data_IF_279601416393
#
_entry.id   IF_279601416393
#
_cell.length_a   1.000
_cell.length_b   1.000
_cell.length_c   1.000
_cell.angle_alpha   90.00
_cell.angle_beta   90.00
_cell.angle_gamma   90.00
#
_symmetry.space_group_name_H-M   'P 1'
#
loop_
_entity.id
_entity.type
_entity.pdbx_description
1 polymer ?
#
# COMPACT_ATOMS: atom_id res chain seq x y z
N UNK A 1 13.06 -49.52 -30.79
CA UNK A 1 12.94 -48.18 -31.28
C UNK A 1 12.32 -47.50 -30.48
N UNK A 2 13.15 -47.17 -29.03
CA UNK A 2 12.89 -47.19 -27.62
C UNK A 2 12.48 -45.29 -27.51
N UNK A 3 11.38 -45.40 -27.42
CA UNK A 3 10.24 -44.16 -27.57
C UNK A 3 10.31 -43.56 -25.59
N UNK A 4 11.29 -43.21 -24.87
CA UNK A 4 11.48 -42.63 -23.85
C UNK A 4 10.61 -41.51 -23.72
N UNK A 5 9.50 -41.56 -23.18
CA UNK A 5 8.57 -40.55 -22.66
C UNK A 5 9.18 -39.37 -21.59
N UNK A 6 9.90 -38.79 -21.76
CA UNK A 6 10.29 -37.65 -21.22
C UNK A 6 9.12 -36.60 -20.78
N UNK A 7 9.37 -37.82 -19.02
CA UNK A 7 8.21 -36.92 -18.06
C UNK A 7 8.39 -35.59 -17.66
N UNK A 8 7.09 -34.78 -17.98
CA UNK A 8 7.12 -33.09 -17.89
C UNK A 8 7.97 -33.36 -16.59
N UNK A 9 8.81 -32.40 -16.32
CA UNK A 9 8.78 -31.59 -14.73
C UNK A 9 7.89 -31.03 -14.61
N UNK A 10 6.80 -31.23 -13.85
CA UNK A 10 6.09 -29.86 -13.31
C UNK A 10 6.89 -28.97 -12.45
N UNK A 11 7.20 -27.58 -12.92
CA UNK A 11 7.95 -27.17 -12.00
C UNK A 11 6.95 -26.50 -10.72
N UNK A 12 7.54 -27.19 -9.14
CA UNK A 12 6.08 -26.84 -8.16
C UNK A 12 6.21 -25.55 -7.78
N UNK A 13 5.40 -24.71 -7.92
CA UNK A 13 5.02 -23.32 -8.07
C UNK A 13 4.88 -22.70 -6.87
N UNK A 14 5.80 -21.56 -5.95
CA UNK A 14 5.66 -21.41 -4.52
C UNK A 14 4.43 -21.48 -3.99
N UNK A 15 4.53 -21.79 -2.73
CA UNK A 15 3.03 -21.97 -2.68
C UNK A 15 2.56 -20.27 -1.97
N UNK A 16 0.91 -20.45 -2.22
CA UNK A 16 0.57 -18.90 -1.72
C UNK A 16 -0.55 -19.51 -0.21
N UNK A 17 0.05 -18.55 0.74
CA UNK A 17 -0.54 -18.90 2.29
C UNK A 17 -1.57 -17.89 2.71
N UNK A 18 -2.14 -18.47 3.38
CA UNK A 18 -3.42 -17.18 4.04
C UNK A 18 -2.65 -17.36 5.91
N UNK A 19 -2.95 -15.93 6.22
CA UNK A 19 -2.54 -15.36 7.69
C UNK A 19 -2.36 -16.51 8.31
N UNK A 20 -3.41 -17.51 9.08
CA UNK A 20 -3.32 -18.46 9.80
C UNK A 20 -2.33 -19.96 9.04
N UNK A 21 -1.77 -19.72 8.08
CA UNK A 21 -1.14 -20.85 7.62
C UNK A 21 0.27 -20.53 7.44
N UNK A 22 0.63 -19.42 7.93
CA UNK A 22 2.55 -18.79 8.08
C UNK A 22 2.38 -18.89 9.79
N UNK A 23 3.98 -20.07 9.87
CA UNK A 23 4.68 -19.86 10.89
C UNK A 23 6.22 -19.14 11.01
N UNK A 24 5.71 -18.94 11.93
CA UNK A 24 6.72 -17.62 12.14
C UNK A 24 8.25 -18.03 12.63
N UNK A 25 8.23 -19.53 13.03
CA UNK A 25 9.65 -20.14 13.29
C UNK A 25 10.46 -20.72 11.91
N UNK A 26 9.57 -20.80 11.04
CA UNK A 26 10.23 -21.15 9.70
C UNK A 26 11.09 -19.74 8.45
N UNK A 27 11.04 -18.38 9.27
CA UNK A 27 11.11 -17.44 8.97
C UNK A 27 12.77 -16.87 8.85
N UNK A 28 13.21 -17.06 7.82
CA UNK A 28 14.92 -17.07 7.93
C UNK A 28 15.46 -15.80 7.00
N UNK A 29 16.27 -14.66 7.79
CA UNK A 29 16.43 -13.60 7.84
C UNK A 29 17.79 -13.45 7.65
N UNK A 30 18.32 -13.31 6.73
CA UNK A 30 19.94 -13.12 6.14
C UNK A 30 20.60 -12.44 7.07
N UNK A 31 22.03 -12.69 7.32
CA UNK A 31 23.02 -11.40 8.04
C UNK A 31 22.59 -9.73 6.84
N UNK A 32 22.81 -9.29 7.95
CA UNK A 32 22.84 -7.78 7.66
C UNK A 32 23.74 -6.84 6.68
N UNK A 33 23.03 -7.01 5.04
CA UNK A 33 24.41 -6.27 4.81
C UNK A 33 24.46 -4.35 4.72
N UNK A 34 25.58 -3.99 5.58
CA UNK A 34 25.73 -2.58 5.90
C UNK A 34 26.21 -1.84 4.76
N UNK A 35 26.60 -2.43 2.95
CA UNK A 35 26.91 -1.96 2.18
C UNK A 35 26.33 -0.64 1.31
N UNK A 36 24.49 -0.88 1.76
CA UNK A 36 24.25 0.09 0.95
C UNK A 36 24.28 1.42 1.87
N UNK A 37 22.81 2.19 1.57
CA UNK A 37 22.74 3.26 1.87
C UNK A 37 21.80 3.02 3.38
N UNK A 38 21.23 1.93 3.53
CA UNK A 38 20.68 1.46 4.79
C UNK A 38 21.54 -0.30 4.87
N UNK A 39 21.39 -0.65 5.88
CA UNK A 39 21.49 -1.82 6.13
C UNK A 39 20.35 -2.88 5.79
N UNK A 40 20.54 -4.11 4.96
CA UNK A 40 19.65 -5.16 4.40
C UNK A 40 19.78 -6.11 4.82
N UNK A 41 18.80 -7.20 5.14
CA UNK A 41 18.45 -8.00 5.36
C UNK A 41 17.29 -9.10 4.39
N UNK A 42 17.48 -9.67 3.50
CA UNK A 42 16.90 -10.75 3.20
C UNK A 42 15.90 -11.53 3.88
N UNK A 43 14.74 -11.28 3.56
CA UNK A 43 13.69 -12.20 4.31
C UNK A 43 12.91 -13.42 3.65
N UNK A 44 13.12 -14.60 4.20
CA UNK A 44 13.17 -16.14 3.35
C UNK A 44 12.17 -16.88 4.41
N UNK A 45 11.76 -17.77 3.54
CA UNK A 45 10.75 -19.21 4.14
C UNK A 45 11.50 -20.23 4.24
N UNK A 46 11.68 -20.92 4.98
CA UNK A 46 12.17 -22.62 4.95
C UNK A 46 10.80 -23.34 4.80
N UNK A 47 10.62 -24.04 3.67
CA UNK A 47 9.67 -24.72 2.88
C UNK A 47 9.76 -25.76 2.76
N UNK A 48 9.10 -26.22 3.89
CA UNK A 48 9.56 -27.99 4.41
C UNK A 48 8.70 -28.76 3.22
N UNK A 49 7.89 -28.31 2.49
CA UNK A 49 6.97 -28.92 1.27
C UNK A 49 7.89 -29.08 0.04
N UNK A 50 8.29 -27.78 -0.65
CA UNK A 50 9.45 -28.13 -1.58
C UNK A 50 11.02 -28.37 -0.82
N UNK A 51 11.07 -28.31 0.45
CA UNK A 51 12.55 -28.86 0.75
C UNK A 51 13.21 -27.65 0.45
N UNK A 52 13.26 -26.31 0.07
CA UNK A 52 13.98 -25.23 0.10
C UNK A 52 13.46 -24.03 0.21
N UNK A 53 14.22 -22.91 0.60
CA UNK A 53 14.48 -21.54 0.86
C UNK A 53 13.29 -20.55 0.10
N UNK A 54 11.91 -20.47 0.04
CA UNK A 54 11.47 -19.47 -0.83
C UNK A 54 11.03 -18.20 -0.19
N UNK A 55 10.43 -17.66 -1.24
CA UNK A 55 9.76 -16.04 -0.50
C UNK A 55 8.03 -16.62 -0.13
N UNK A 56 7.83 -15.60 1.08
CA UNK A 56 6.52 -16.02 1.54
C UNK A 56 5.59 -15.32 0.29
N UNK A 57 4.49 -16.31 0.10
CA UNK A 57 3.49 -15.12 -0.52
C UNK A 57 2.58 -15.47 -0.03
N UNK A 58 1.91 -13.84 0.47
CA UNK A 58 0.37 -14.08 1.22
C UNK A 58 -0.74 -13.22 0.56
N UNK A 59 -1.70 -14.06 0.30
CA UNK A 59 -2.86 -14.10 0.08
C UNK A 59 -4.33 -13.16 0.68
N UNK A 60 -4.17 -11.99 0.86
CA UNK A 60 -5.13 -10.79 1.48
C UNK A 60 -6.63 -10.99 1.21
N UNK A 61 -7.65 -11.10 2.11
CA UNK A 61 -8.85 -10.93 1.67
C UNK A 61 -9.16 -9.95 0.67
N UNK A 62 -10.46 -9.41 0.28
CA UNK A 62 -11.28 -9.27 -0.31
C UNK A 62 -11.28 -7.52 0.04
N UNK A 63 -10.58 -6.19 -0.07
CA UNK A 63 -10.05 -4.82 0.60
C UNK A 63 -11.11 -3.87 -0.30
N UNK A 64 -11.95 -3.10 0.23
CA UNK A 64 -12.53 -2.31 -0.63
C UNK A 64 -11.09 -0.79 -0.01
N UNK A 65 -11.41 -0.08 -1.26
CA UNK A 65 -9.87 1.05 -1.47
C UNK A 65 -11.17 1.95 -0.61
N UNK A 66 -11.18 2.41 0.71
CA UNK A 66 -11.74 3.58 1.33
C UNK A 66 -11.17 4.39 1.63
N UNK A 67 -9.81 4.44 1.63
CA UNK A 67 -8.88 5.29 1.43
C UNK A 67 -7.25 4.89 0.90
N UNK A 68 -6.34 5.85 0.88
CA UNK A 68 -4.85 5.52 0.44
C UNK A 68 -4.61 5.42 -0.94
N UNK A 69 -4.41 4.27 -1.50
CA UNK A 69 -4.01 4.07 -2.77
C UNK A 69 -2.72 4.07 -2.99
N UNK A 70 -2.33 4.65 -4.41
CA UNK A 70 -0.68 5.00 -4.74
C UNK A 70 -1.13 6.64 -4.88
N UNK A 71 0.18 7.53 -4.24
CA UNK A 71 -0.01 8.83 -4.29
C UNK A 71 -0.09 9.53 -5.76
N UNK A 72 -0.29 10.60 -5.46
CA UNK A 72 -0.39 11.63 -6.79
C UNK A 72 0.80 11.83 -7.02
N UNK A 73 1.67 12.23 -8.07
CA UNK A 73 3.10 13.07 -8.44
C UNK A 73 2.60 14.41 -7.74
N UNK A 74 4.09 14.58 -6.72
CA UNK A 74 4.12 16.02 -5.86
C UNK A 74 5.44 16.21 -5.93
N UNK A 75 5.47 17.61 -6.19
CA UNK A 75 6.99 17.60 -6.79
C UNK A 75 7.96 17.55 -5.41
N UNK A 76 7.39 18.15 -4.45
CA UNK A 76 8.18 18.32 -2.89
C UNK A 76 8.32 16.55 -2.31
N UNK A 77 7.72 15.44 -2.61
CA UNK A 77 6.86 14.62 -1.85
C UNK A 77 7.64 12.92 -2.65
N UNK A 78 7.09 12.95 -4.14
CA UNK A 78 7.00 12.15 -4.87
C UNK A 78 7.14 12.75 -6.20
N UNK A 79 8.01 13.73 -7.07
CA UNK A 79 8.03 13.99 -7.85
C UNK A 79 8.10 13.28 -9.18
N UNK A 80 8.68 12.15 -9.11
CA UNK A 80 8.57 10.99 -10.39
C UNK A 80 8.13 9.53 -9.80
N UNK A 81 8.17 8.61 -10.73
CA UNK A 81 7.15 7.16 -10.85
C UNK A 81 7.73 6.51 -9.51
N UNK A 82 8.89 6.60 -9.81
CA UNK A 82 9.60 5.25 -9.05
C UNK A 82 9.56 6.13 -7.69
N UNK A 83 9.25 7.45 -7.06
CA UNK A 83 8.93 7.66 -5.89
C UNK A 83 7.96 7.58 -5.00
N UNK A 84 7.11 6.83 -5.86
CA UNK A 84 5.40 6.76 -5.93
C UNK A 84 5.25 5.36 -5.93
N UNK A 85 6.26 4.53 -5.88
CA UNK A 85 6.21 3.06 -6.08
C UNK A 85 5.57 2.26 -5.24
N UNK A 86 4.44 2.85 -4.26
CA UNK A 86 4.31 2.01 -3.27
C UNK A 86 2.94 2.36 -3.41
N UNK A 87 1.99 1.69 -2.41
CA UNK A 87 0.39 1.85 -2.29
C UNK A 87 0.35 1.62 -1.04
N UNK A 88 -0.36 2.81 -0.18
CA UNK A 88 -1.12 2.60 0.86
C UNK A 88 -2.24 1.83 1.02
N UNK A 89 -2.15 0.62 1.72
CA UNK A 89 -3.52 0.14 1.66
C UNK A 89 -4.26 0.57 2.96
N UNK A 90 -5.79 0.61 3.34
CA UNK A 90 -6.16 1.04 4.62
C UNK A 90 -6.54 -0.03 5.27
N UNK A 91 -6.40 -0.26 7.10
CA UNK A 91 -7.17 -0.64 7.75
C UNK A 91 -7.98 -0.31 8.30
N UNK A 92 -9.37 -0.53 7.39
CA UNK A 92 -10.68 -0.28 8.17
C UNK A 92 -11.57 -1.70 8.83
N UNK A 93 -11.40 -1.46 9.67
CA UNK A 93 -12.02 -1.52 11.24
C UNK A 93 -13.41 -2.36 11.12
N UNK A 94 -14.39 -1.84 9.77
CA UNK A 94 -15.50 -2.16 9.03
C UNK A 94 -15.27 -3.53 8.42
N UNK A 95 -14.05 -3.56 7.66
CA UNK A 95 -14.10 -4.49 6.79
C UNK A 95 -13.39 -5.90 7.63
N UNK A 96 -14.00 -7.17 7.23
CA UNK A 96 -13.01 -8.40 8.14
C UNK A 96 -11.75 -8.92 6.97
N UNK A 97 -11.46 -8.38 5.93
CA UNK A 97 -10.06 -8.59 5.56
C UNK A 97 -9.37 -7.76 5.74
N UNK A 98 -9.58 -6.26 6.02
CA UNK A 98 -8.69 -5.35 6.86
C UNK A 98 -8.18 -5.67 8.67
N UNK A 99 -9.63 -5.89 8.99
CA UNK A 99 -9.20 -6.50 11.02
C UNK A 99 -7.92 -7.79 10.44
N UNK A 100 -8.21 -8.79 9.48
CA UNK A 100 -7.48 -9.48 9.32
C UNK A 100 -5.90 -9.47 8.96
N UNK A 101 -5.68 -8.30 7.76
CA UNK A 101 -4.49 -8.27 7.59
C UNK A 101 -4.44 -7.59 8.83
N UNK A 102 -4.61 -6.23 9.75
CA UNK A 102 -4.08 -5.92 10.70
C UNK A 102 -3.67 -6.36 12.04
N UNK A 103 -4.80 -7.82 12.18
CA UNK A 103 -3.96 -9.10 12.89
C UNK A 103 -2.85 -9.46 12.93
N UNK A 104 -2.76 -9.89 11.71
CA UNK A 104 -1.32 -10.16 11.00
C UNK A 104 -0.15 -9.34 10.96
N UNK A 105 -0.32 -8.02 10.61
CA UNK A 105 0.75 -6.74 10.51
C UNK A 105 1.48 -6.81 12.02
N UNK A 106 0.19 -7.12 12.99
CA UNK A 106 0.45 -6.88 14.25
C UNK A 106 1.58 -7.99 15.10
N UNK A 107 1.08 -9.58 14.46
CA UNK A 107 2.03 -10.36 14.88
C UNK A 107 3.27 -10.32 14.30
N UNK A 108 3.64 -9.80 12.59
CA UNK A 108 4.95 -8.87 12.14
C UNK A 108 5.39 -8.55 12.99
N UNK A 109 4.80 -7.25 13.55
CA UNK A 109 5.48 -6.36 14.35
C UNK A 109 5.81 -7.19 15.49
N UNK A 110 5.13 -7.87 16.15
CA UNK A 110 5.63 -8.43 17.57
C UNK A 110 7.00 -9.23 17.69
N UNK A 111 6.83 -10.16 16.07
CA UNK A 111 7.86 -11.39 15.97
C UNK A 111 9.28 -10.18 15.80
N UNK A 112 9.17 -9.45 14.59
CA UNK A 112 10.35 -8.80 14.23
C UNK A 112 10.54 -7.44 15.03
N UNK A 113 9.90 -6.86 16.25
CA UNK A 113 10.51 -6.08 16.87
C UNK A 113 10.67 -7.08 18.64
N UNK A 114 10.45 -8.10 18.48
CA UNK A 114 10.99 -8.79 19.43
C UNK A 114 12.81 -8.78 19.97
N UNK A 115 12.61 -8.97 20.90
CA UNK A 115 14.36 -9.10 21.73
C UNK A 115 15.38 -9.97 20.89
N UNK A 116 14.39 -10.98 20.98
CA UNK A 116 15.20 -12.56 20.37
C UNK A 116 15.81 -12.09 18.21
N UNK A 117 14.52 -11.38 18.27
CA UNK A 117 14.62 -11.47 16.16
C UNK A 117 15.62 -9.83 16.38
N UNK A 118 15.87 -8.91 16.99
CA UNK A 118 16.47 -7.86 16.81
C UNK A 118 18.22 -8.02 17.68
N UNK A 119 18.58 -8.81 18.60
CA UNK A 119 19.72 -9.43 18.69
C UNK A 119 20.71 -10.66 17.93
N UNK A 120 19.66 -11.11 17.08
CA UNK A 120 19.48 -12.35 15.77
C UNK A 120 20.48 -11.57 14.69
N UNK A 121 19.20 -10.69 14.14
CA UNK A 121 20.10 -9.63 13.23
C UNK A 121 21.01 -8.84 13.77
N UNK A 122 21.07 -7.98 14.67
CA UNK A 122 22.00 -6.80 15.41
C UNK A 122 23.56 -7.07 15.88
N UNK A 123 23.51 -8.04 16.87
CA UNK A 123 24.19 -8.74 17.99
C UNK A 123 24.14 -7.88 18.88
N UNK A 124 26.02 -7.46 19.18
CA UNK A 124 25.80 -6.56 19.96
C UNK A 124 25.44 -5.12 19.71
N UNK A 125 24.89 -4.94 18.53
CA UNK A 125 24.49 -4.09 18.25
C UNK A 125 23.15 -3.62 19.01
N UNK A 126 22.05 -5.00 18.86
CA UNK A 126 20.67 -4.43 19.37
C UNK A 126 20.48 -3.42 20.30
N UNK A 127 20.88 -2.63 21.18
CA UNK A 127 20.72 -2.16 22.07
C UNK A 127 20.84 -0.50 21.49
N UNK A 128 20.93 -0.67 19.82
CA UNK A 128 21.08 0.63 19.14
C UNK A 128 20.15 0.87 18.48
N UNK A 129 19.31 -0.02 18.35
CA UNK A 129 18.10 -0.22 17.38
C UNK A 129 16.70 -0.29 17.51
N UNK A 130 15.90 0.35 17.49
CA UNK A 130 14.30 0.47 17.88
C UNK A 130 13.77 0.00 16.25
N UNK A 131 12.61 -1.03 16.85
CA UNK A 131 11.73 -1.20 15.39
C UNK A 131 10.56 0.09 15.42
N UNK A 132 10.37 0.25 13.63
CA UNK A 132 9.31 1.03 13.45
C UNK A 132 8.04 0.09 12.96
N UNK A 133 6.91 0.61 13.63
CA UNK A 133 6.34 0.09 12.66
C UNK A 133 5.72 -0.13 11.55
N UNK A 134 5.18 -0.65 11.28
CA UNK A 134 4.71 -0.93 9.59
C UNK A 134 3.08 -0.48 9.09
N UNK A 135 2.04 -0.47 10.76
CA UNK A 135 0.91 0.07 10.46
C UNK A 135 1.52 1.17 10.59
N UNK A 136 0.99 2.33 10.05
CA UNK A 136 1.14 3.69 10.18
C UNK A 136 -0.27 4.20 10.97
N UNK A 137 0.14 4.40 11.95
CA UNK A 137 -1.35 5.00 12.70
C UNK A 137 -1.52 6.74 12.01
N UNK A 138 -3.06 6.88 11.50
CA UNK A 138 -3.26 7.61 11.25
C UNK A 138 -4.01 9.11 12.44
N UNK A 139 -3.39 9.77 12.99
CA UNK A 139 -4.11 10.50 13.78
C UNK A 139 -5.22 11.67 13.13
N UNK A 140 -6.07 11.91 13.73
CA UNK A 140 -7.56 12.57 13.08
C UNK A 140 -6.75 14.33 13.22
N UNK A 141 -5.64 14.32 14.18
CA UNK A 141 -5.14 15.44 14.79
C UNK A 141 -4.16 16.58 13.73
N UNK A 142 -3.67 15.90 12.77
CA UNK A 142 -3.13 16.69 12.03
C UNK A 142 -3.30 18.22 11.48
N UNK A 143 -3.20 19.56 12.11
CA UNK A 143 -2.82 20.53 11.80
C UNK A 143 -3.59 21.46 10.96
N UNK A 144 -4.34 21.31 10.57
CA UNK A 144 -5.22 22.08 9.40
C UNK A 144 -6.04 22.73 10.53
N UNK A 145 -5.21 24.17 11.12
CA UNK A 145 -6.72 25.29 11.70
C UNK A 145 -7.38 26.22 11.17
N UNK A 146 -7.95 25.24 9.66
CA UNK A 146 -9.22 25.75 8.70
C UNK A 146 -10.85 25.56 9.90
N UNK A 147 -11.01 26.74 10.29
CA UNK A 147 -12.57 26.47 10.51
C UNK A 147 -13.66 25.23 9.98
N UNK A 148 -13.78 24.24 11.01
CA UNK A 148 -14.44 22.79 10.75
C UNK A 148 -15.86 23.36 11.15
N UNK A 149 -16.17 23.46 9.46
CA UNK A 149 -17.71 23.49 8.64
C UNK A 149 -18.47 22.20 9.52
N UNK A 150 -19.15 22.35 10.29
CA UNK A 150 -19.97 21.38 11.07
C UNK A 150 -20.63 20.56 10.29
N UNK A 151 -21.16 20.95 8.79
CA UNK A 151 -22.08 19.92 8.51
C UNK A 151 -21.63 19.37 7.20
N UNK A 152 -20.36 19.21 6.66
CA UNK A 152 -18.85 18.80 6.28
C UNK A 152 -18.64 17.06 6.92
N UNK A 153 -19.25 16.10 6.33
CA UNK A 153 -18.93 14.88 7.28
C UNK A 153 -16.88 14.73 7.18
N UNK A 154 -16.81 14.41 7.96
CA UNK A 154 -15.38 14.66 8.52
C UNK A 154 -15.05 12.86 7.93
N UNK A 155 -13.83 13.59 6.87
CA UNK A 155 -13.23 11.91 6.52
C UNK A 155 -12.42 11.58 6.87
N UNK A 156 -12.90 10.51 7.70
CA UNK A 156 -12.59 9.32 8.19
C UNK A 156 -10.71 8.73 7.81
N UNK A 157 -9.43 9.55 8.18
CA UNK A 157 -7.98 8.65 8.20
C UNK A 157 -8.03 7.33 8.26
N UNK A 158 -8.43 6.32 8.05
CA UNK A 158 -8.23 5.16 8.38
C UNK A 158 -6.64 4.76 8.54
N UNK A 159 -6.12 3.55 9.53
CA UNK A 159 -4.72 3.79 9.60
C UNK A 159 -4.44 2.39 8.28
N UNK A 160 -3.18 2.46 7.91
CA UNK A 160 -2.69 2.18 6.41
C UNK A 160 -1.27 1.11 6.70
N UNK A 161 -1.02 0.53 5.87
CA UNK A 161 0.53 0.00 5.40
C UNK A 161 0.66 0.15 4.45
N UNK A 162 2.19 0.21 4.50
CA UNK A 162 2.65 0.83 3.03
C UNK A 162 3.42 -0.53 2.22
N UNK A 163 2.62 -0.89 1.25
CA UNK A 163 3.11 -2.08 0.00
C UNK A 163 3.89 -1.40 -0.83
N UNK A 164 5.04 -1.89 -1.17
CA UNK A 164 6.03 -1.47 -2.48
C UNK A 164 5.59 -2.15 -3.60
N UNK A 165 5.93 -1.34 -4.77
CA UNK A 165 5.20 -2.47 -6.10
C UNK A 165 6.46 -3.06 -6.39
N UNK A 166 6.54 -4.09 -7.37
CA UNK A 166 7.19 -4.70 -7.79
C UNK A 166 8.19 -4.12 -9.00
N UNK A 167 8.65 -2.99 -8.73
CA UNK A 167 9.62 -2.39 -9.97
C UNK A 167 11.10 -2.82 -9.96
N UNK A 168 11.77 -2.91 -10.97
CA UNK A 168 12.83 -3.30 -11.10
C UNK A 168 13.51 -2.16 -11.94
N UNK A 169 15.28 -1.52 -11.88
CA UNK A 169 15.54 -0.87 -13.06
C UNK A 169 16.52 -1.53 -13.84
N UNK A 170 15.79 -1.78 -15.11
CA UNK A 170 16.33 -2.57 -16.38
C UNK A 170 17.18 -1.87 -17.14
N UNK A 171 18.58 -1.87 -17.34
CA UNK A 171 19.27 -0.77 -18.93
C UNK A 171 18.14 0.24 -18.55
N UNK A 172 18.66 1.28 -17.32
CA UNK A 172 17.98 2.60 -16.77
C UNK A 172 17.06 2.70 -16.81
N UNK A 173 15.94 2.09 -17.47
CA UNK A 173 14.51 2.19 -17.45
C UNK A 173 13.84 1.82 -16.11
N UNK A 174 12.90 2.18 -15.43
CA UNK A 174 12.18 1.55 -14.06
C UNK A 174 10.74 0.63 -14.60
N UNK A 175 11.25 -0.53 -14.31
CA UNK A 175 9.81 -1.70 -14.92
C UNK A 175 9.17 -2.29 -14.11
N UNK A 176 7.62 -2.09 -14.15
CA UNK A 176 6.89 -2.75 -13.16
C UNK A 176 6.63 -4.08 -13.99
N UNK A 177 6.95 -5.18 -12.34
CA UNK A 177 6.99 -6.47 -12.60
C UNK A 177 5.55 -7.00 -11.53
N UNK A 178 4.61 -5.88 -11.02
CA UNK A 178 3.31 -6.32 -10.36
C UNK A 178 2.55 -6.67 -11.08
N UNK A 179 2.38 -8.12 -11.31
CA UNK A 179 0.67 -8.68 -12.46
C UNK A 179 -0.30 -7.41 -11.67
N UNK A 180 -1.06 -7.15 -12.39
CA UNK A 180 -2.44 -6.55 -12.24
C UNK A 180 -3.53 -7.58 -13.12
N UNK A 181 -4.81 -8.08 -12.50
CA UNK A 181 -5.53 -9.02 -12.56
C UNK A 181 -6.77 -8.08 -12.78
N UNK A 182 -7.53 -7.67 -13.45
CA UNK A 182 -9.18 -7.02 -13.55
C UNK A 182 -10.12 -7.67 -13.25
N UNK A 183 -11.16 -7.76 -12.46
CA UNK A 183 -12.30 -8.76 -12.08
C UNK A 183 -13.18 -8.33 -13.21
N UNK A 184 -13.93 -8.48 -13.91
CA UNK A 184 -15.33 -7.99 -14.29
C UNK A 184 -16.00 -9.37 -14.59
N UNK A 185 -17.65 -9.01 -14.44
CA UNK A 185 -18.27 -9.89 -14.98
C UNK A 185 -18.18 -11.69 -15.65
N UNK A 186 -17.29 -10.88 -16.93
CA UNK A 186 -16.99 -11.55 -17.99
C UNK A 186 -15.91 -12.85 -17.42
N UNK A 187 -15.51 -12.47 -16.05
CA UNK A 187 -14.15 -13.04 -15.46
C UNK A 187 -12.82 -12.37 -15.06
N UNK A 188 -11.31 -12.85 -15.58
CA UNK A 188 -10.52 -12.11 -15.36
C UNK A 188 -9.85 -12.01 -16.32
N UNK A 189 -8.86 -10.69 -16.88
CA UNK A 189 -8.17 -9.95 -17.64
C UNK A 189 -7.16 -9.84 -16.53
N UNK A 190 -5.51 -10.26 -16.88
CA UNK A 190 -4.67 -9.86 -17.03
C UNK A 190 -4.21 -8.43 -17.41
N UNK A 191 -3.91 -7.66 -17.11
CA UNK A 191 -3.71 -6.12 -17.49
C UNK A 191 -2.06 -5.56 -17.39
N UNK A 192 -1.53 -5.46 -18.61
CA UNK A 192 -0.17 -5.40 -18.82
C UNK A 192 0.17 -3.49 -18.19
N UNK A 193 0.49 -2.98 -17.44
CA UNK A 193 0.75 -2.36 -16.34
C UNK A 193 2.48 -2.11 -16.18
N UNK A 194 3.43 -1.37 -17.08
CA UNK A 194 4.66 -1.08 -17.27
C UNK A 194 4.79 -0.10 -16.21
N UNK A 195 4.30 1.00 -15.96
CA UNK A 195 4.35 2.10 -15.15
C UNK A 195 3.93 2.08 -13.77
N UNK A 196 4.39 3.23 -13.21
CA UNK A 196 3.60 2.87 -11.86
C UNK A 196 2.15 3.75 -11.91
N UNK A 197 1.83 4.77 -12.94
CA UNK A 197 1.14 5.07 -13.45
C UNK A 197 0.19 4.19 -13.53
N UNK A 198 0.12 3.08 -14.34
CA UNK A 198 -1.04 2.31 -14.82
C UNK A 198 -1.54 1.43 -13.84
N UNK A 199 -0.81 1.08 -12.79
CA UNK A 199 -1.03 0.64 -11.26
C UNK A 199 -1.86 1.32 -10.45
N UNK A 200 -1.62 2.91 -10.95
CA UNK A 200 -2.37 3.64 -9.96
C UNK A 200 -3.99 4.19 -10.75
N UNK A 201 -4.33 3.89 -12.06
CA UNK A 201 -4.90 3.82 -12.34
C UNK A 201 -6.22 2.96 -12.37
N UNK A 202 -5.28 1.64 -11.85
CA UNK A 202 -6.29 0.65 -11.45
C UNK A 202 -6.46 0.96 -10.06
N UNK A 203 -5.90 0.79 -9.11
CA UNK A 203 -6.31 0.67 -7.79
C UNK A 203 -6.34 2.19 -6.70
N UNK A 204 -7.89 2.49 -7.31
CA UNK A 204 -8.33 3.95 -7.26
C UNK A 204 -9.59 3.41 -6.24
N UNK A 205 -9.83 5.08 -5.72
CA UNK A 205 -10.78 4.88 -4.50
C UNK A 205 -12.19 3.95 -4.97
N UNK A 206 -12.80 3.35 -3.94
CA UNK A 206 -13.97 2.37 -3.92
C UNK A 206 -13.44 1.17 -4.86
N UNK A 207 -12.55 0.83 -5.66
CA UNK A 207 -12.17 0.11 -6.01
C UNK A 207 -11.74 -1.12 -5.10
N UNK A 208 -12.01 -2.70 -5.67
CA UNK A 208 -12.13 -3.80 -4.64
C UNK A 208 -11.10 -4.66 -4.77
N UNK A 209 -9.78 -4.45 -4.05
CA UNK A 209 -9.00 -5.01 -4.41
C UNK A 209 -8.28 -6.75 -3.39
N UNK A 210 -7.69 -7.80 -3.99
CA UNK A 210 -7.09 -8.85 -3.34
C UNK A 210 -5.69 -8.88 -3.82
N UNK A 211 -5.21 -8.76 -2.46
CA UNK A 211 -3.38 -8.67 -2.98
C UNK A 211 -2.50 -9.80 -2.56
N UNK A 212 -1.72 -10.28 -3.67
CA UNK A 212 -0.70 -11.44 -3.23
C UNK A 212 0.91 -10.68 -2.75
N UNK A 213 1.33 -10.62 -1.45
CA UNK A 213 2.50 -9.80 -1.19
C UNK A 213 3.40 -10.59 -0.51
N UNK A 214 4.94 -10.17 -0.16
CA UNK A 214 5.83 -10.89 0.28
C UNK A 214 6.59 -9.86 1.46
N UNK A 215 7.05 -10.35 2.37
CA UNK A 215 8.26 -9.97 3.39
C UNK A 215 9.06 -10.02 2.20
N UNK A 216 9.62 -8.50 1.92
CA UNK A 216 10.29 -8.02 1.21
C UNK A 216 12.22 -7.86 1.70
N UNK A 217 12.52 -7.33 2.38
CA UNK A 217 13.61 -6.89 2.95
C UNK A 217 13.14 -6.28 4.75
N UNK A 218 14.19 -6.97 5.39
CA UNK A 218 14.47 -5.86 6.82
C UNK A 218 15.05 -4.70 6.19
N UNK A 219 14.64 -3.52 6.14
CA UNK A 219 16.06 -2.72 6.52
C UNK A 219 15.96 -1.58 7.84
N UNK A 220 17.40 -0.99 7.78
CA UNK A 220 17.86 -0.25 9.04
C UNK A 220 18.90 1.13 9.06
N UNK A 221 18.38 2.07 9.59
CA UNK A 221 19.06 3.30 9.62
C UNK A 221 20.87 2.93 9.73
N UNK A 222 21.52 3.16 9.23
CA UNK A 222 22.90 3.63 9.79
C UNK A 222 23.04 4.47 11.13
N UNK A 223 22.38 5.51 10.53
CA UNK A 223 22.31 7.09 11.68
C UNK A 223 21.01 6.65 12.90
N UNK A 224 20.70 7.46 13.40
CA UNK A 224 19.52 7.84 13.73
C UNK A 224 18.96 9.10 13.88
N UNK A 225 17.70 9.04 13.47
CA UNK A 225 16.94 10.32 13.48
C UNK A 225 17.37 11.13 14.00
N UNK A 226 17.21 12.97 13.72
CA UNK A 226 17.74 14.22 14.67
C UNK A 226 16.55 13.95 16.28
N UNK A 227 17.29 14.69 17.35
CA UNK A 227 16.43 14.35 18.36
C UNK A 227 16.17 12.56 18.74
N UNK A 228 16.04 11.64 18.36
CA UNK A 228 16.95 10.18 18.50
C UNK A 228 17.70 9.93 19.04
N UNK A 229 18.02 9.09 20.16
CA UNK A 229 18.72 8.16 20.37
C UNK A 229 19.25 6.91 19.97
N UNK A 230 18.02 6.21 18.87
CA UNK A 230 17.45 5.12 18.31
C UNK A 230 17.98 5.03 16.90
N UNK A 231 18.63 4.03 16.43
CA UNK A 231 18.69 4.04 15.27
C UNK A 231 17.50 2.88 14.60
N UNK A 232 16.05 3.56 13.96
CA UNK A 232 15.09 2.74 13.45
C UNK A 232 15.63 1.32 12.50
N UNK A 233 14.70 0.28 12.75
CA UNK A 233 15.14 -0.71 11.86
C UNK A 233 13.14 -1.01 11.69
N UNK A 234 12.88 -1.50 10.59
CA UNK A 234 11.22 -2.26 10.09
C UNK A 234 11.84 -2.88 8.91
N UNK A 235 10.06 -4.06 8.57
CA UNK A 235 9.47 -4.51 7.49
C UNK A 235 9.20 -3.48 6.53
N UNK A 236 9.85 -4.01 5.00
CA UNK A 236 9.23 -3.45 3.77
C UNK A 236 8.44 -4.81 3.10
N UNK A 237 7.19 -4.72 2.69
CA UNK A 237 6.02 -5.65 2.36
C UNK A 237 6.46 -5.23 0.49
N UNK A 238 6.63 -6.17 -0.33
CA UNK A 238 6.77 -5.78 -1.88
C UNK A 238 5.39 -6.95 -2.11
N UNK A 239 4.66 -5.83 -3.13
CA UNK A 239 3.24 -6.74 -4.06
C UNK A 239 3.26 -7.20 -4.83
N UNK A 240 2.92 -8.27 -5.57
CA UNK A 240 3.48 -9.12 -6.58
C UNK A 240 2.31 -9.12 -7.79
N UNK A 241 0.95 -9.26 -6.79
CA UNK A 241 0.30 -9.40 -7.59
C UNK A 241 -0.91 -8.86 -7.14
N UNK A 242 -2.18 -7.68 -7.51
CA UNK A 242 -2.66 -7.56 -7.40
C UNK A 242 -4.30 -8.22 -8.33
N UNK A 243 -5.32 -8.39 -7.71
CA UNK A 243 -6.49 -8.56 -8.37
C UNK A 243 -7.37 -7.72 -7.93
N UNK A 244 -7.81 -7.33 -9.24
CA UNK A 244 -9.25 -6.03 -8.32
C UNK A 244 -10.21 -5.70 -9.66
N UNK A 245 -11.44 -5.42 -8.75
CA UNK A 245 -12.83 -5.02 -9.52
C UNK A 245 -12.42 -3.31 -9.41
N UNK A 246 -13.12 -2.74 -10.47
CA UNK A 246 -12.40 -1.16 -10.50
C UNK A 246 -13.43 -0.41 -9.71
N UNK A 247 -13.88 0.77 -9.19
CA UNK A 247 -14.24 1.33 -8.48
C UNK A 247 -14.91 2.16 -9.58
N UNK A 248 -16.84 1.76 -9.10
CA UNK A 248 -17.75 2.50 -9.92
C UNK A 248 -17.84 3.79 -9.97
N UNK A 249 -17.05 4.49 -11.10
CA UNK A 249 -17.57 5.57 -11.29
C UNK A 249 -18.36 6.27 -11.60
N UNK A 250 -19.35 6.81 -10.95
CA UNK A 250 -20.48 7.63 -11.30
C UNK A 250 -20.77 8.06 -12.19
N UNK A 251 -19.65 8.81 -12.78
CA UNK A 251 -19.91 9.58 -13.81
C UNK A 251 -19.77 8.87 -15.14
N UNK A 252 -20.61 9.30 -15.99
CA UNK A 252 -20.63 8.93 -17.58
C UNK A 252 -19.51 8.35 -18.21
N UNK A 253 -19.31 7.25 -19.19
CA UNK A 253 -18.45 6.74 -19.83
C UNK A 253 -18.38 7.85 -20.85
N UNK A 254 -16.61 8.95 -20.84
CA UNK A 254 -16.95 9.90 -21.96
C UNK A 254 -16.55 9.42 -23.13
N UNK A 255 -16.22 8.15 -23.41
CA UNK A 255 -15.88 7.93 -24.90
C UNK A 255 -17.11 7.17 -25.66
N UNK A 256 -18.57 7.58 -24.52
CA UNK A 256 -20.05 7.72 -25.01
C UNK A 256 -20.28 9.14 -24.92
N UNK A 257 -19.73 10.18 -24.99
CA UNK A 257 -20.17 11.30 -24.52
C UNK A 257 -19.72 12.37 -25.70
N UNK A 258 -20.73 11.71 -26.60
CA UNK A 258 -20.71 12.88 -27.91
C UNK A 258 -21.63 13.85 -27.92
N UNK A 259 -20.59 15.63 -28.24
CA UNK A 259 -21.91 16.74 -28.21
C UNK A 259 -23.03 16.56 -29.38
N UNK A 260 -24.40 17.40 -28.66
CA UNK A 260 -25.64 17.23 -29.47
C UNK A 260 -24.90 18.26 -30.54
N UNK A 261 -25.07 18.33 -31.85
CA UNK A 261 -24.64 19.18 -32.49
C UNK A 261 -25.87 20.07 -32.57
N UNK A 262 -25.27 21.65 -32.61
CA UNK A 262 -25.62 22.75 -32.55
C UNK A 262 -27.01 22.84 -33.36
N UNK A 263 -28.21 23.09 -33.82
CA UNK A 263 -29.15 23.50 -33.53
C UNK A 263 -29.27 24.86 -34.78
N UNK A 264 -28.08 25.53 -34.76
CA UNK A 264 -27.81 26.97 -35.51
C UNK A 264 -27.06 26.46 -36.75
N UNK A 265 -27.09 24.98 -37.33
CA UNK A 265 -26.58 25.01 -38.76
C UNK A 265 -27.36 24.52 -39.90
N UNK A 266 -28.52 24.93 -39.35
CA UNK A 266 -29.52 24.88 -40.99
C UNK A 266 -29.50 26.38 -41.46
N UNK A 267 -29.10 26.81 -42.69
CA UNK A 267 -29.06 27.50 -43.38
C UNK A 267 -28.16 26.81 -45.13
N UNK A 268 -29.47 27.23 -45.88
CA UNK A 268 -29.10 26.85 -47.14
C UNK A 268 -27.90 27.65 -47.94
N UNK A 269 -27.58 27.56 -48.98
CA UNK A 269 -27.97 27.05 -50.53
C UNK A 269 -26.55 25.87 -51.38
N UNK A 270 -26.28 25.60 -52.02
CA UNK A 270 -27.04 24.09 -52.18
C UNK A 270 -26.13 22.84 -53.41
N UNK A 271 -26.85 22.06 -53.57
CA UNK A 271 -26.06 21.25 -54.66
C UNK A 271 -25.27 20.98 -54.74
N UNK A 272 -24.84 20.30 -54.86
CA UNK A 272 -24.00 19.09 -56.23
C UNK A 272 -25.14 17.72 -56.23
N UNK A 273 -25.14 16.66 -57.60
CA UNK A 273 -25.67 15.44 -57.33
C UNK A 273 -24.44 14.66 -58.39
N UNK A 274 -24.58 13.37 -57.22
CA UNK A 274 -24.50 12.01 -58.25
C UNK A 274 -25.74 10.82 -57.31
N UNK A 275 -26.29 9.48 -58.41
CA UNK A 275 -27.02 9.21 -57.92
C UNK A 275 -26.66 7.21 -57.90
N UNK A 276 -27.12 6.76 -57.19
CA UNK A 276 -27.31 5.21 -56.66
C UNK A 276 -28.40 4.76 -55.71
N UNK A 277 -29.07 4.05 -56.56
CA UNK A 277 -29.94 3.29 -56.21
C UNK A 277 -29.46 1.47 -55.91
N UNK A 278 -29.95 1.11 -54.62
CA UNK A 278 -31.51 0.75 -54.23
C UNK A 278 -31.28 0.04 -52.88
N UNK A 279 -32.09 0.07 -52.22
CA UNK A 279 -32.59 -0.54 -51.08
C UNK A 279 -34.21 -1.53 -51.59
N UNK A 280 -34.48 -1.89 -50.57
CA UNK A 280 -35.44 -2.07 -49.05
C UNK A 280 -35.90 -3.50 -48.89
N UNK A 281 -36.58 -3.46 -47.86
CA UNK A 281 -37.58 -4.22 -46.73
C UNK A 281 -37.02 -5.58 -46.25
N UNK A 282 -37.43 -5.79 -45.32
CA UNK A 282 -39.50 -5.76 -44.58
C UNK A 282 -38.97 -6.14 -43.34
N UNK A 283 -39.97 -5.76 -42.47
CA UNK A 283 -40.11 -4.94 -41.49
C UNK A 283 -40.96 -5.18 -40.09
N UNK A 284 -41.13 -4.52 -39.29
CA UNK A 284 -42.21 -4.65 -37.96
C UNK A 284 -42.20 -5.15 -36.60
N UNK A 285 -42.85 -5.05 -35.55
CA UNK A 285 -43.83 -5.23 -34.84
C UNK A 285 -42.86 -5.87 -33.10
N UNK A 286 -43.48 -5.24 -32.56
CA UNK A 286 -43.87 -4.03 -31.85
C UNK A 286 -44.12 -3.92 -30.20
N UNK A 287 -44.66 -2.75 -30.07
CA UNK A 287 -45.30 -2.74 -28.55
C UNK A 287 -45.14 -3.33 -27.51
N UNK A 288 -44.84 -3.02 -26.22
CA UNK A 288 -45.23 -2.08 -25.13
C UNK A 288 -46.49 -2.69 -24.43
N UNK A 289 -45.64 -2.19 -22.90
CA UNK A 289 -46.73 -2.56 -21.69
C UNK A 289 -46.21 -2.01 -20.61
N UNK A 290 -47.08 -1.97 -19.81
CA UNK A 290 -46.42 -0.71 -18.32
C UNK A 290 -46.50 -1.41 -17.24
N UNK A 291 -46.02 -1.31 -15.95
CA UNK A 291 -46.72 -1.40 -14.67
C UNK A 291 -45.67 -1.27 -13.29
N UNK A 292 -45.50 -0.06 -13.10
CA UNK A 292 -45.47 -0.31 -11.42
C UNK A 292 -46.32 0.02 -10.31
N UNK A 293 -46.51 -0.11 -9.06
CA UNK A 293 -45.48 -0.70 -8.29
C UNK A 293 -46.44 -1.67 -7.16
N UNK A 294 -45.80 -1.76 -6.25
CA UNK A 294 -45.89 -1.87 -4.63
C UNK A 294 -45.62 -2.21 -3.82
N UNK A 295 -44.93 -1.53 -2.63
CA UNK A 295 -45.05 -2.09 -1.24
C UNK A 295 -45.85 -2.07 -0.37
N UNK A 296 -46.27 -3.02 0.73
CA UNK A 296 -46.59 -2.26 2.09
C UNK A 296 -45.65 -3.09 3.44
N UNK A 297 -45.91 -1.86 4.12
CA UNK A 297 -45.84 -1.64 5.63
C UNK A 297 -45.37 -3.01 6.39
N UNK A 298 -44.67 -3.17 7.44
CA UNK A 298 -44.66 -2.19 8.78
C UNK A 298 -45.76 -2.84 9.93
N UNK A 299 -45.03 -3.30 10.58
CA UNK A 299 -45.00 -3.88 12.51
C UNK A 299 -43.84 -3.80 13.08
N UNK A 300 -43.61 -3.52 14.25
CA UNK A 300 -43.84 -2.40 15.40
C UNK A 300 -44.26 -3.19 16.88
N UNK A 301 -43.08 -3.27 17.67
CA UNK A 301 -43.69 -3.77 18.92
C UNK A 301 -42.05 -4.46 19.29
N UNK A 302 -41.83 -4.50 20.50
CA UNK A 302 -42.09 -3.93 21.98
C UNK A 302 -40.98 -3.46 22.83
N UNK A 303 -41.38 -2.42 23.93
CA UNK A 303 -40.89 -2.63 25.47
C UNK A 303 -39.36 -3.13 25.80
N UNK A 304 -38.56 -2.61 26.54
CA UNK A 304 -38.35 -2.84 27.83
C UNK A 304 -37.63 -4.00 28.52
N UNK A 305 -36.85 -4.05 29.48
CA UNK A 305 -36.73 -3.24 30.64
C UNK A 305 -35.19 -3.12 31.87
N UNK A 306 -35.18 -2.15 32.67
CA UNK A 306 -33.71 -1.63 32.80
C UNK A 306 -33.73 -2.94 34.12
N UNK A 307 -31.51 -2.98 33.95
CA UNK A 307 -31.54 -2.54 35.36
C UNK A 307 -29.54 -2.25 35.57
N UNK A 308 -29.58 -1.29 36.47
CA UNK A 308 -27.96 -1.02 37.13
C UNK A 308 -28.07 -1.21 38.27
N UNK A 309 -27.53 -0.59 39.63
CA UNK A 309 -26.28 -0.63 39.55
C UNK A 309 -24.81 -0.77 40.65
N UNK A 310 -23.98 0.02 40.56
CA UNK A 310 -23.21 -0.07 41.48
C UNK A 310 -22.04 -1.26 41.96
N UNK A 311 -21.05 -1.08 43.00
CA UNK A 311 -20.16 0.00 43.22
C UNK A 311 -18.59 -0.57 43.82
N UNK A 312 -17.76 0.40 43.27
CA UNK A 312 -16.76 1.17 43.90
C UNK A 312 -15.83 0.14 45.28
N UNK A 313 -14.19 0.87 44.94
CA UNK A 313 -13.44 1.45 44.77
C UNK A 313 -12.19 0.54 44.23
N UNK A 314 -10.94 1.04 45.15
CA UNK A 314 -10.37 2.07 46.46
C UNK A 314 -8.44 2.00 46.02
N UNK A 315 -8.08 3.37 46.26
CA UNK A 315 -6.70 3.95 46.49
C UNK A 315 -5.23 3.22 46.67
N UNK A 316 -4.18 3.39 46.30
CA UNK A 316 -3.57 5.08 46.05
C UNK A 316 -2.74 4.92 45.63
N UNK A 317 -2.07 6.27 44.76
CA UNK A 317 -1.11 7.30 45.83
C UNK A 317 0.65 6.75 46.26
N UNK A 318 1.33 7.42 45.24
CA UNK A 318 2.29 8.61 45.68
C UNK A 318 2.79 9.59 44.26
N UNK A 319 2.98 10.54 43.83
CA UNK A 319 3.60 11.77 44.26
C UNK A 319 5.27 11.60 44.49
N UNK A 320 6.45 12.40 43.75
CA UNK A 320 6.39 13.65 42.91
C UNK A 320 7.41 13.71 43.22
N UNK A 321 7.97 14.75 42.02
CA UNK A 321 8.71 16.40 42.02
C UNK A 321 9.36 16.66 40.34
N UNK A 322 9.48 17.93 40.60
CA UNK A 322 9.82 18.75 39.19
C UNK A 322 10.93 19.46 39.38
N UNK A 323 12.33 19.20 38.85
CA UNK A 323 12.99 20.22 38.99
C UNK A 323 13.44 20.59 37.25
N UNK A 324 13.35 21.70 37.32
CA UNK A 324 13.79 22.89 35.76
C UNK A 324 15.11 22.99 36.20
N UNK A 325 15.56 22.94 34.85
CA UNK A 325 17.13 23.64 34.30
C UNK A 325 17.86 23.85 33.18
N UNK A 326 17.44 24.73 32.25
CA UNK A 326 18.48 25.35 31.44
C UNK A 326 18.51 26.78 31.70
N UNK A 327 19.05 27.88 31.15
CA UNK A 327 20.64 27.34 30.10
C UNK A 327 21.66 27.72 30.56
N UNK A 328 22.99 27.73 30.03
CA UNK A 328 23.99 28.20 29.34
C UNK A 328 24.04 28.28 27.98
N UNK A 329 24.30 29.57 27.38
CA UNK A 329 24.85 30.26 26.13
C UNK A 329 26.14 30.06 26.39
N UNK A 330 27.42 29.54 25.69
CA UNK A 330 28.41 29.78 25.67
C UNK A 330 28.63 30.80 24.22
N UNK A 331 29.58 31.88 23.60
CA UNK A 331 29.07 32.53 22.39
C UNK A 331 30.78 32.69 22.26
N UNK A 332 30.90 32.50 20.76
CA UNK A 332 32.05 32.81 19.42
C UNK A 332 32.85 32.73 19.64
N UNK A 333 34.22 32.08 19.19
CA UNK A 333 35.37 32.54 18.50
C UNK A 333 35.10 32.06 17.38
N UNK A 334 35.52 33.22 16.37
CA UNK A 334 36.38 32.51 14.64
C UNK A 334 37.49 32.91 14.38
N UNK A 335 38.30 32.53 13.48
CA UNK A 335 39.64 32.69 12.63
C UNK A 335 39.22 31.06 11.83
N UNK A 336 39.72 31.40 10.97
CA UNK A 336 40.54 31.71 9.45
C UNK A 336 41.97 31.86 9.01
N UNK A 337 42.28 31.46 8.22
CA UNK A 337 43.81 31.78 7.32
C UNK A 337 44.96 30.73 8.59
N UNK A 338 45.76 30.22 7.99
CA UNK A 338 46.30 30.54 6.66
C UNK A 338 46.80 29.11 6.11
N UNK A 339 46.83 29.03 4.70
CA UNK A 339 47.87 27.96 3.90
C UNK A 339 49.70 28.47 4.46
N UNK A 340 50.59 27.21 4.47
CA UNK A 340 51.65 27.26 4.00
C UNK A 340 52.13 26.47 3.55
N UNK A 341 53.10 26.05 2.65
CA UNK A 341 53.76 24.50 2.23
C UNK A 341 55.03 24.59 3.01
N UNK A 342 56.07 23.58 2.72
CA UNK A 342 57.10 23.36 2.65
C UNK A 342 57.74 22.36 2.80
N UNK A 343 58.57 22.18 1.80
CA UNK A 343 59.85 21.08 1.57
C UNK A 343 59.67 19.83 1.76
N UNK A 344 59.95 18.54 1.25
CA UNK A 344 60.59 17.03 1.10
C UNK A 344 61.69 17.45 1.43
N UNK A 345 62.70 16.13 2.32
CA UNK A 345 63.94 16.31 1.85
C UNK A 345 63.94 15.14 2.25
N UNK A 346 64.30 13.56 1.66
CA UNK A 346 65.09 12.49 1.28
C UNK A 346 66.14 12.39 1.97
N UNK A 347 66.58 10.74 2.59
CA UNK A 347 67.53 10.50 2.97
C UNK A 347 67.92 8.96 3.05
N UNK A 348 68.47 8.34 2.02
CA UNK A 348 68.51 7.39 2.18
C UNK A 348 69.46 6.63 3.90
N UNK A 349 68.97 5.53 3.43
CA UNK A 349 70.26 4.33 4.14
C UNK A 349 69.22 3.08 3.62
#
# INVERSE_FOLDING_TARGET
MDSKKQASKTTEQNPVYRYKNIDFENILVSPLDEKGPQGISYINYDNQRLKTKTKVLLQTGQIEMTSGGIPPIHPQFWPTDDKRAFVNIPLDDKQEACRDLRKHLEKVEAYFGSNEMREKIFKGKAKQYQFSPCIKINTNEDGDDAPVDPEKPKFVKHDSVKMKLNVIKDKEEWVNLTKLIKITDDGKTQIVAKEVKDVAAAITLRSKVRLLFTYNKLWANKTAAPGSKMKLYGIGFKLMVVEYVPGISKGPDLSQCDFIPDESSESNEEKDKEESEEAPKKSKKGSEDEVSPKKPKKKTGSEEEEKKPKKKKKNATESEEEVTKKPKKGKKKATESEEEVVSVKTKKR
#
